data_IF_195831384905
#
_entry.id   IF_195831384905
#
_cell.length_a   1.000
_cell.length_b   1.000
_cell.length_c   1.000
_cell.angle_alpha   90.00
_cell.angle_beta   90.00
_cell.angle_gamma   90.00
#
_symmetry.space_group_name_H-M   'P 1'
#
loop_
_entity.id
_entity.type
_entity.pdbx_description
1 polymer ?
#
# COMPACT_ATOMS: atom_id res chain seq x y z
N UNK A 1 17.91 -43.55 9.72
CA UNK A 1 18.33 -41.60 9.57
C UNK A 1 17.79 -40.67 9.15
N UNK A 2 16.18 -40.57 8.88
CA UNK A 2 15.40 -39.55 8.94
C UNK A 2 15.97 -38.46 9.16
N UNK A 3 16.91 -37.65 8.97
CA UNK A 3 17.09 -36.33 9.45
C UNK A 3 15.82 -35.44 8.24
N UNK A 4 15.12 -35.39 9.16
CA UNK A 4 14.37 -34.15 8.59
C UNK A 4 14.76 -32.64 8.27
N UNK A 5 14.76 -32.81 7.17
CA UNK A 5 15.21 -31.17 6.39
C UNK A 5 13.90 -30.46 7.27
N UNK A 6 13.76 -29.75 8.27
CA UNK A 6 12.71 -28.96 8.23
C UNK A 6 13.46 -27.73 7.59
N UNK A 7 12.86 -27.82 6.57
CA UNK A 7 12.49 -26.89 5.13
C UNK A 7 11.97 -25.69 6.48
N UNK A 8 12.97 -24.28 6.49
CA UNK A 8 12.61 -23.32 7.22
C UNK A 8 11.40 -22.55 6.17
N UNK A 9 9.89 -23.01 6.75
CA UNK A 9 8.78 -22.34 6.34
C UNK A 9 9.02 -20.87 6.05
N UNK A 10 9.39 -20.53 5.15
CA UNK A 10 9.72 -18.54 5.01
C UNK A 10 8.72 -17.75 4.58
N UNK A 11 7.34 -17.91 5.57
CA UNK A 11 6.41 -17.06 5.29
C UNK A 11 6.99 -16.05 4.85
N UNK A 12 7.07 -15.35 4.09
CA UNK A 12 7.22 -13.44 3.64
C UNK A 12 5.81 -13.65 3.78
N UNK A 13 5.47 -12.67 4.75
CA UNK A 13 4.35 -12.07 5.25
C UNK A 13 4.57 -10.25 5.02
N UNK A 14 4.19 -10.32 3.66
CA UNK A 14 4.04 -9.03 2.88
C UNK A 14 2.85 -8.89 3.09
N UNK A 15 3.18 -7.64 4.12
CA UNK A 15 1.71 -6.51 4.14
C UNK A 15 2.02 -5.40 3.45
N UNK A 16 1.18 -5.86 2.21
CA UNK A 16 0.95 -4.80 1.78
C UNK A 16 -0.25 -3.49 1.54
N UNK A 17 -0.03 -2.33 1.84
CA UNK A 17 -1.02 -1.37 1.98
C UNK A 17 -1.62 -1.12 0.42
N UNK A 18 -2.98 -0.92 0.47
CA UNK A 18 -3.94 -0.89 -0.66
C UNK A 18 -3.50 0.13 -1.78
N UNK A 19 -2.48 1.07 -1.17
CA UNK A 19 -2.66 2.13 -2.14
C UNK A 19 -1.32 1.39 -3.20
N UNK A 20 -0.59 0.16 -3.14
CA UNK A 20 0.42 -0.76 -3.65
C UNK A 20 0.10 -1.57 -4.29
N UNK A 21 -0.45 -1.50 -5.62
CA UNK A 21 -1.31 -2.32 -6.54
C UNK A 21 0.16 -2.91 -7.28
N UNK A 22 1.20 -1.84 -7.71
CA UNK A 22 2.56 -2.88 -8.23
C UNK A 22 3.03 -3.67 -7.05
N UNK A 23 3.15 -3.70 -5.62
CA UNK A 23 3.62 -4.63 -5.22
C UNK A 23 2.99 -6.07 -5.45
N UNK A 24 1.37 -6.18 -5.25
CA UNK A 24 0.97 -7.18 -5.71
C UNK A 24 1.51 -7.84 -7.41
N UNK A 25 1.85 -7.17 -8.21
CA UNK A 25 1.99 -7.25 -9.47
C UNK A 25 3.33 -8.28 -9.16
N UNK A 26 3.88 -7.25 -8.55
CA UNK A 26 5.55 -8.08 -8.10
C UNK A 26 5.41 -9.09 -7.54
N UNK A 27 4.75 -9.48 -6.90
CA UNK A 27 4.64 -10.59 -6.26
C UNK A 27 4.00 -11.56 -7.57
N UNK A 28 3.03 -11.29 -7.84
CA UNK A 28 2.61 -12.19 -9.19
C UNK A 28 3.87 -12.54 -10.35
N UNK A 29 5.09 -11.75 -9.87
CA UNK A 29 5.90 -12.14 -11.32
C UNK A 29 6.73 -12.63 -10.56
N UNK A 30 7.35 -12.61 -9.17
CA UNK A 30 7.87 -13.35 -8.21
C UNK A 30 7.43 -14.86 -8.09
N UNK A 31 6.52 -15.22 -8.28
CA UNK A 31 5.80 -16.26 -8.19
C UNK A 31 6.14 -17.27 -9.39
N UNK A 32 5.91 -16.17 -10.96
CA UNK A 32 6.13 -16.59 -11.98
C UNK A 32 7.28 -17.63 -12.01
N UNK A 33 8.57 -16.68 -11.23
CA UNK A 33 9.98 -17.03 -11.26
C UNK A 33 10.25 -18.02 -10.78
N UNK A 34 9.42 -18.75 -9.68
CA UNK A 34 9.84 -20.07 -8.98
C UNK A 34 9.22 -21.16 -9.55
N UNK A 35 8.13 -20.78 -10.89
CA UNK A 35 7.99 -22.13 -11.63
C UNK A 35 7.25 -23.33 -11.12
N UNK A 36 7.86 -24.13 -11.17
CA UNK A 36 6.98 -25.65 -10.82
C UNK A 36 7.45 -25.93 -8.95
N UNK A 37 8.50 -24.70 -8.71
CA UNK A 37 9.15 -25.27 -7.33
C UNK A 37 8.30 -25.18 -6.53
N UNK A 38 8.29 -26.03 -5.05
CA UNK A 38 7.18 -26.05 -4.17
C UNK A 38 7.19 -24.52 -3.50
N UNK A 39 7.13 -24.00 -2.78
CA UNK A 39 6.71 -22.76 -2.26
C UNK A 39 5.39 -21.96 -1.11
N UNK A 40 5.49 -21.80 -0.29
CA UNK A 40 4.38 -21.92 0.59
C UNK A 40 4.72 -20.00 0.98
N UNK A 41 3.75 -19.09 0.37
CA UNK A 41 3.84 -17.55 0.46
C UNK A 41 2.67 -17.22 0.97
N UNK A 42 2.72 -16.12 1.98
CA UNK A 42 2.12 -15.61 2.64
C UNK A 42 2.02 -13.96 1.72
N UNK A 43 1.07 -13.34 1.13
CA UNK A 43 1.04 -12.23 0.85
C UNK A 43 -0.23 -11.18 1.78
N UNK A 44 0.07 -10.55 2.66
CA UNK A 44 -0.83 -10.09 3.72
C UNK A 44 -1.73 -8.58 3.14
N UNK A 45 -2.63 -7.55 3.00
CA UNK A 45 -3.25 -6.87 2.68
C UNK A 45 -3.56 -6.05 4.16
N UNK A 46 -2.87 -5.35 4.86
CA UNK A 46 -3.44 -5.08 6.30
C UNK A 46 -2.74 -3.51 6.71
N UNK A 47 -3.40 -3.40 8.22
CA UNK A 47 -3.24 -1.91 8.54
C UNK A 47 -1.83 -1.09 8.89
N UNK A 48 -0.90 0.04 8.54
CA UNK A 48 0.19 0.37 8.67
C UNK A 48 0.58 0.18 10.12
N UNK A 49 -0.09 0.02 11.21
CA UNK A 49 0.40 -0.02 12.49
C UNK A 49 0.78 -1.63 12.65
N UNK A 50 0.13 -2.82 11.87
CA UNK A 50 0.09 -3.81 12.00
C UNK A 50 1.56 -4.15 11.22
N UNK A 51 1.43 -3.51 9.55
CA UNK A 51 2.67 -3.66 9.20
C UNK A 51 4.07 -3.94 10.23
N UNK A 52 3.96 -2.54 10.89
CA UNK A 52 5.36 -2.23 11.77
C UNK A 52 5.17 -3.57 12.48
N UNK A 53 4.21 -3.73 13.19
CA UNK A 53 4.46 -4.75 14.38
C UNK A 53 4.58 -6.13 13.86
N UNK A 54 4.32 -6.41 12.56
CA UNK A 54 4.15 -7.90 12.00
C UNK A 54 5.79 -8.54 11.66
N UNK A 55 6.53 -6.51 10.84
CA UNK A 55 8.42 -6.69 10.99
C UNK A 55 8.79 -6.64 12.17
N UNK A 56 8.86 -6.10 13.23
CA UNK A 56 9.35 -5.97 14.19
C UNK A 56 8.98 -6.84 15.07
N UNK A 57 8.21 -7.85 15.02
CA UNK A 57 8.25 -8.87 15.88
C UNK A 57 8.32 -10.24 14.52
N UNK A 58 9.32 -10.22 14.01
CA UNK A 58 9.80 -10.95 12.46
C UNK A 58 9.05 -12.06 12.31
N UNK A 59 7.45 -11.50 12.02
CA UNK A 59 6.26 -12.50 11.47
C UNK A 59 6.00 -12.04 10.34
N UNK A 60 6.80 -10.87 9.43
CA UNK A 60 6.83 -10.51 8.00
C UNK A 60 8.43 -9.83 8.05
N UNK A 61 9.20 -10.31 6.94
CA UNK A 61 10.57 -10.21 6.86
C UNK A 61 10.59 -8.41 5.89
N UNK A 62 9.44 -8.03 4.95
CA UNK A 62 9.11 -7.12 4.29
C UNK A 62 7.96 -5.90 4.84
N UNK A 63 8.21 -4.47 4.93
CA UNK A 63 6.68 -4.50 4.96
C UNK A 63 7.02 -3.02 4.25
N UNK A 64 5.97 -2.74 3.29
CA UNK A 64 5.18 -1.93 2.13
C UNK A 64 4.56 -1.03 3.01
N UNK A 65 5.33 0.35 3.01
CA UNK A 65 4.35 1.62 3.54
C UNK A 65 4.58 2.60 2.88
N UNK A 66 4.20 3.89 3.07
CA UNK A 66 4.51 5.10 2.89
C UNK A 66 4.79 6.10 4.03
N UNK A 67 5.43 7.30 3.85
CA UNK A 67 6.00 8.41 4.49
C UNK A 67 5.20 9.81 3.61
N UNK A 68 4.97 10.93 3.97
CA UNK A 68 5.17 12.03 3.55
C UNK A 68 5.52 13.09 4.92
N UNK A 69 5.45 14.06 4.56
CA UNK A 69 5.49 15.31 5.62
C UNK A 69 4.60 15.59 6.83
N UNK A 70 3.46 14.81 6.69
CA UNK A 70 2.64 14.62 7.58
C UNK A 70 2.88 13.93 8.64
N UNK A 71 2.68 12.63 8.59
CA UNK A 71 3.16 11.35 8.89
C UNK A 71 4.75 11.00 9.17
N UNK A 72 5.69 11.37 8.88
CA UNK A 72 7.12 10.79 9.15
C UNK A 72 7.53 11.03 10.19
N UNK A 73 7.72 12.13 11.05
CA UNK A 73 8.40 12.24 12.09
C UNK A 73 7.64 11.08 13.16
N UNK A 74 6.52 10.85 12.70
CA UNK A 74 5.80 9.67 14.11
C UNK A 74 6.34 8.58 13.30
N UNK A 75 5.61 8.04 12.39
CA UNK A 75 6.35 6.75 11.58
C UNK A 75 7.64 6.59 11.71
N UNK A 76 8.56 7.70 11.99
CA UNK A 76 10.33 7.37 12.01
C UNK A 76 10.42 6.87 13.20
N UNK A 77 9.61 7.83 14.05
CA UNK A 77 9.72 7.96 15.67
C UNK A 77 9.28 6.58 16.39
N UNK A 78 8.21 5.72 15.58
CA UNK A 78 8.14 4.36 15.96
C UNK A 78 8.77 3.24 15.08
N UNK A 79 9.28 3.29 14.32
CA UNK A 79 10.29 2.60 13.52
C UNK A 79 11.39 2.81 14.45
N UNK A 80 11.88 3.29 14.94
CA UNK A 80 13.04 3.64 15.79
C UNK A 80 13.18 2.83 17.17
N UNK A 81 11.90 3.23 17.43
CA UNK A 81 11.39 2.10 18.73
C UNK A 81 11.53 0.66 18.60
N UNK A 82 10.85 0.24 17.39
CA UNK A 82 11.31 -1.03 17.34
C UNK A 82 12.14 -1.56 16.68
N UNK A 83 13.14 -1.24 16.88
CA UNK A 83 14.33 -1.33 15.47
C UNK A 83 14.49 -1.64 14.42
N UNK A 84 13.58 -0.90 13.56
CA UNK A 84 13.21 -0.91 12.14
C UNK A 84 13.94 0.13 11.48
N UNK A 85 14.24 -0.02 10.12
CA UNK A 85 14.59 0.57 8.93
C UNK A 85 13.95 0.73 7.58
N UNK A 86 13.29 2.10 7.21
CA UNK A 86 12.69 2.70 6.14
C UNK A 86 14.04 2.60 4.77
N UNK A 87 13.68 2.49 3.65
CA UNK A 87 14.38 2.48 2.64
C UNK A 87 13.24 2.95 1.34
N UNK A 88 13.43 3.94 0.96
CA UNK A 88 12.45 4.62 -0.31
C UNK A 88 12.44 3.90 -0.96
N UNK A 89 12.10 3.57 -1.83
CA UNK A 89 12.09 2.65 -3.16
C UNK A 89 11.75 3.83 -4.33
N UNK A 90 10.98 4.90 -4.16
CA UNK A 90 10.76 6.09 -5.31
C UNK A 90 9.34 7.07 -4.72
N UNK A 91 9.36 8.08 -4.96
CA UNK A 91 8.72 9.35 -4.36
C UNK A 91 7.10 9.41 -5.57
N UNK A 92 6.30 8.99 -5.16
CA UNK A 92 5.28 9.64 -6.23
C UNK A 92 3.96 10.38 -5.48
N UNK A 93 3.69 11.38 -6.60
CA UNK A 93 2.46 12.30 -6.36
C UNK A 93 1.23 11.79 -6.10
N UNK A 94 0.50 12.24 -5.04
CA UNK A 94 -0.72 11.76 -4.89
C UNK A 94 -1.79 11.77 -6.39
N UNK A 95 -2.87 11.03 -6.15
CA UNK A 95 -4.37 10.73 -7.02
C UNK A 95 -4.81 10.39 -6.86
N UNK A 96 -6.31 10.93 -7.33
CA UNK A 96 -7.32 10.72 -7.15
C UNK A 96 -8.00 9.63 -7.80
N UNK A 97 -7.97 8.47 -7.08
CA UNK A 97 -8.87 7.23 -7.93
C UNK A 97 -10.45 7.82 -8.06
N UNK A 98 -10.83 7.52 -9.04
CA UNK A 98 -12.48 7.46 -9.16
C UNK A 98 -12.78 6.13 -10.55
N UNK A 99 -14.14 6.26 -10.26
CA UNK A 99 -14.93 5.82 -11.31
C UNK A 99 -14.33 6.45 -12.76
N UNK A 100 -14.13 5.89 -13.66
CA UNK A 100 -14.12 6.54 -15.13
C UNK A 100 -15.89 7.15 -15.65
N UNK A 101 -16.65 6.99 -14.96
CA UNK A 101 -17.84 7.20 -15.43
C UNK A 101 -18.01 8.94 -14.15
N UNK A 102 -17.24 8.92 -13.31
CA UNK A 102 -17.27 9.97 -12.36
C UNK A 102 -17.62 11.42 -13.39
N UNK A 103 -18.28 12.80 -12.43
CA UNK A 103 -17.86 13.73 -13.61
C UNK A 103 -16.53 14.52 -13.24
N UNK A 104 -15.71 14.53 -12.45
CA UNK A 104 -14.47 14.56 -12.53
C UNK A 104 -13.56 13.75 -13.58
N UNK A 105 -14.07 12.79 -14.23
CA UNK A 105 -13.22 11.80 -15.19
C UNK A 105 -12.29 12.93 -15.70
N UNK A 106 -12.74 13.62 -16.61
CA UNK A 106 -12.15 14.54 -17.51
C UNK A 106 -11.24 15.28 -17.56
N UNK A 107 -11.23 15.86 -15.91
CA UNK A 107 -10.03 16.66 -15.06
C UNK A 107 -8.99 16.45 -15.70
N UNK A 108 -7.96 17.28 -16.24
CA UNK A 108 -6.66 17.13 -15.99
C UNK A 108 -6.02 16.91 -14.99
N UNK A 109 -6.30 17.95 -14.14
CA UNK A 109 -6.02 17.56 -12.39
C UNK A 109 -7.23 17.99 -11.56
N UNK A 110 -7.29 17.75 -10.77
CA UNK A 110 -8.56 18.09 -9.53
C UNK A 110 -8.17 18.34 -8.25
N UNK A 111 -8.57 19.73 -7.31
CA UNK A 111 -8.34 20.36 -6.80
C UNK A 111 -9.41 19.56 -5.63
N UNK A 112 -8.81 19.97 -4.57
CA UNK A 112 -10.00 19.67 -2.92
C UNK A 112 -11.01 19.90 -2.99
N UNK A 113 -11.43 21.14 -3.45
CA UNK A 113 -12.49 21.99 -3.38
C UNK A 113 -13.64 21.19 -4.40
N UNK A 114 -13.27 20.43 -5.27
CA UNK A 114 -14.29 19.81 -6.33
C UNK A 114 -14.90 18.31 -5.68
N UNK A 115 -13.62 17.98 -4.58
CA UNK A 115 -13.96 16.36 -4.30
C UNK A 115 -14.85 17.08 -3.01
N UNK A 116 -15.27 17.94 -2.21
CA UNK A 116 -16.32 18.37 -1.03
C UNK A 116 -17.38 17.39 -1.70
N UNK A 117 -17.91 17.85 -2.52
CA UNK A 117 -19.40 16.82 -2.61
C UNK A 117 -19.59 15.60 -3.08
N UNK A 118 -18.44 15.05 -3.04
CA UNK A 118 -18.34 13.57 -3.66
C UNK A 118 -17.82 12.23 -2.07
N UNK A 119 -19.05 11.56 -1.78
CA UNK A 119 -17.92 10.39 -0.77
C UNK A 119 -16.51 9.99 -1.04
N UNK A 120 -15.94 10.75 -0.03
CA UNK A 120 -14.35 10.13 0.48
C UNK A 120 -14.43 8.84 0.90
N UNK A 121 -13.61 7.37 0.30
CA UNK A 121 -13.48 6.06 0.91
C UNK A 121 -12.21 5.76 1.71
N UNK A 122 -11.62 5.82 2.26
CA UNK A 122 -11.16 5.03 3.18
C UNK A 122 -11.18 3.66 3.94
N UNK A 123 -9.79 3.53 4.40
CA UNK A 123 -9.10 1.79 4.84
C UNK A 123 -9.48 2.16 6.59
N UNK A 124 -10.18 1.34 6.93
CA UNK A 124 -10.51 1.24 8.70
C UNK A 124 -9.39 1.01 9.18
N UNK A 125 -8.57 1.67 10.10
CA UNK A 125 -7.20 1.70 10.96
C UNK A 125 -7.45 0.87 12.27
N UNK A 126 -8.71 0.43 12.41
CA UNK A 126 -8.57 -0.71 13.52
C UNK A 126 -8.70 -0.06 14.50
N UNK A 127 -8.16 -0.16 16.16
CA UNK A 127 -7.62 0.10 17.29
C UNK A 127 -6.84 1.14 17.19
N UNK A 128 -6.12 1.05 16.25
CA UNK A 128 -4.65 2.35 15.94
C UNK A 128 -5.17 3.33 15.31
N UNK A 129 -6.54 3.68 14.95
CA UNK A 129 -7.29 5.16 14.33
C UNK A 129 -6.67 6.18 14.89
N UNK A 130 -5.37 6.35 14.44
CA UNK A 130 -4.78 7.64 14.15
C UNK A 130 -4.75 7.78 12.50
N UNK A 131 -4.62 9.32 12.30
CA UNK A 131 -4.45 9.84 11.28
C UNK A 131 -2.90 9.60 10.20
N UNK A 132 -2.02 9.38 11.43
CA UNK A 132 -1.37 9.10 10.65
C UNK A 132 -0.41 7.80 10.50
N UNK A 133 -1.41 6.88 10.63
CA UNK A 133 -1.41 5.17 9.95
C UNK A 133 -2.28 5.09 8.84
N UNK A 134 -3.37 6.36 8.39
CA UNK A 134 -3.79 6.21 7.05
C UNK A 134 -3.11 5.78 5.71
N UNK A 135 -3.98 5.25 5.46
CA UNK A 135 -3.47 4.79 3.91
C UNK A 135 -3.68 5.71 2.93
N UNK A 136 -4.63 6.77 3.13
CA UNK A 136 -4.95 7.97 2.24
C UNK A 136 -4.05 9.54 2.75
N UNK A 137 -3.81 10.06 1.61
CA UNK A 137 -3.49 11.44 2.57
C UNK A 137 -4.78 11.81 2.36
N UNK A 138 -4.93 13.00 3.15
CA UNK A 138 -6.21 14.12 3.95
C UNK A 138 -7.07 12.99 4.62
N UNK A 139 -6.12 11.70 5.02
CA UNK A 139 -7.37 11.20 6.55
C UNK A 139 -7.13 12.39 8.09
N UNK A 140 -6.87 13.28 8.17
CA UNK A 140 -7.30 14.48 8.91
C UNK A 140 -8.13 15.56 8.50
N UNK A 141 -8.19 15.40 6.92
CA UNK A 141 -9.38 16.79 7.03
C UNK A 141 -10.98 15.80 7.04
N UNK A 142 -11.55 16.94 7.74
CA UNK A 142 -12.79 16.44 8.29
C UNK A 142 -13.59 16.35 6.94
N UNK A 143 -14.46 15.81 6.55
CA UNK A 143 -14.98 15.39 5.25
C UNK A 143 -16.59 14.89 5.85
N UNK A 144 -17.56 15.74 5.00
CA UNK A 144 -18.87 16.01 5.25
C UNK A 144 -19.57 14.16 5.07
N UNK A 145 -19.07 13.57 3.93
CA UNK A 145 -19.10 12.51 3.83
C UNK A 145 -18.05 11.18 3.42
N UNK A 146 -18.09 10.56 4.39
CA UNK A 146 -17.03 9.70 4.67
C UNK A 146 -17.52 8.12 5.06
N UNK A 147 -16.99 7.35 4.47
CA UNK A 147 -16.99 5.76 4.33
C UNK A 147 -15.77 4.77 4.56
N UNK A 148 -15.73 4.38 5.64
CA UNK A 148 -14.55 3.68 5.85
C UNK A 148 -14.67 1.96 5.35
N UNK A 149 -13.60 1.45 5.08
CA UNK A 149 -14.08 -0.13 4.63
C UNK A 149 -12.90 -0.39 4.99
N UNK A 150 -12.71 -2.15 4.97
CA UNK A 150 -11.97 -2.71 5.68
C UNK A 150 -11.34 -3.26 4.24
N UNK A 151 -11.51 -3.52 2.78
CA UNK A 151 -11.12 -4.33 1.71
C UNK A 151 -11.06 -3.56 0.39
N UNK A 152 -10.40 -3.83 -0.40
CA UNK A 152 -10.05 -3.28 -1.70
C UNK A 152 -11.33 -3.23 -2.78
N UNK A 153 -11.89 -4.67 -2.57
CA UNK A 153 -12.80 -5.03 -3.47
C UNK A 153 -14.42 -3.94 -2.91
N UNK A 154 -14.77 -3.96 -1.73
CA UNK A 154 -15.54 -2.82 -1.99
C UNK A 154 -15.20 -1.50 -1.68
N UNK A 155 -14.07 -1.48 -1.45
CA UNK A 155 -14.04 0.02 -2.13
C UNK A 155 -13.87 0.32 -3.47
N UNK A 156 -13.51 -0.40 -4.43
CA UNK A 156 -13.45 -0.09 -5.89
C UNK A 156 -15.18 -0.05 -6.33
N UNK A 157 -16.08 -1.21 -6.03
CA UNK A 157 -17.61 -1.09 -5.98
C UNK A 157 -18.25 -0.18 -5.27
N UNK A 158 -17.97 0.56 -4.14
CA UNK A 158 -18.35 2.07 -3.80
C UNK A 158 -17.60 3.47 -4.75
N UNK A 159 -16.78 3.16 -5.12
CA UNK A 159 -16.32 4.47 -6.24
C UNK A 159 -16.95 4.66 -7.50
N UNK A 160 -17.52 3.33 -7.63
CA UNK A 160 -17.83 2.89 -9.12
C UNK A 160 -19.90 3.23 -9.17
N UNK A 161 -20.18 2.83 -7.65
CA UNK A 161 -22.02 2.95 -7.20
C UNK A 161 -22.45 4.24 -6.85
N UNK A 162 -20.84 4.94 -6.25
CA UNK A 162 -21.41 6.25 -5.09
C UNK A 162 -20.89 7.29 -6.04
N UNK A 163 -20.00 7.23 -7.07
CA UNK A 163 -19.38 8.29 -7.92
C UNK A 163 -18.29 8.90 -6.39
N UNK A 164 -17.79 7.83 -5.33
CA UNK A 164 -16.81 8.25 -4.48
C UNK A 164 -15.40 8.46 -4.78
N UNK A 165 -14.28 8.60 -4.09
CA UNK A 165 -13.22 8.79 -4.45
C UNK A 165 -12.39 8.56 -3.13
N UNK A 166 -11.07 8.09 -3.17
CA UNK A 166 -10.35 8.04 -2.43
C UNK A 166 -9.02 8.80 -2.93
N UNK A 167 -7.87 8.59 -2.34
CA UNK A 167 -6.38 9.39 -3.01
C UNK A 167 -5.33 8.54 -2.60
N UNK A 168 -4.78 8.28 -3.81
CA UNK A 168 -2.84 7.30 -3.48
C UNK A 168 -2.28 7.40 -4.60
N UNK A 169 -1.21 6.48 -4.67
CA UNK A 169 0.29 6.81 -5.12
C UNK A 169 -0.25 7.25 -7.19
N UNK A 170 -1.57 7.04 -7.51
CA UNK A 170 -1.47 7.12 -8.90
C UNK A 170 -0.63 5.88 -9.75
N UNK A 171 -0.15 4.76 -9.12
CA UNK A 171 0.14 3.61 -9.71
C UNK A 171 -1.16 2.76 -9.82
N UNK A 172 -1.28 2.30 -11.41
CA UNK A 172 -3.03 1.36 -10.73
C UNK A 172 -2.86 0.97 -12.66
N UNK A 173 -2.34 -0.53 -11.89
CA UNK A 173 -2.25 -1.64 -13.01
C UNK A 173 -3.72 -1.86 -13.47
N UNK A 174 -4.16 -1.76 -14.38
CA UNK A 174 -5.22 -1.81 -15.77
C UNK A 174 -5.10 -3.49 -16.19
N UNK A 175 -4.61 -4.02 -15.43
CA UNK A 175 -4.81 -5.20 -16.13
C UNK A 175 -5.15 -5.76 -15.01
N UNK A 176 -5.18 -5.66 -13.86
CA UNK A 176 -5.34 -6.38 -12.76
C UNK A 176 -6.70 -5.51 -12.17
N UNK A 177 -6.98 -4.42 -12.61
CA UNK A 177 -7.92 -3.38 -12.08
C UNK A 177 -9.28 -3.06 -13.00
N UNK A 178 -9.25 -3.89 -13.85
CA UNK A 178 -10.01 -3.36 -15.16
C UNK A 178 -10.02 -1.78 -15.90
N UNK A 179 -10.63 -1.83 -16.73
CA UNK A 179 -11.06 -0.20 -17.04
C UNK A 179 -11.64 0.86 -16.45
N UNK A 180 -12.57 0.21 -15.15
CA UNK A 180 -13.50 1.31 -14.78
C UNK A 180 -12.93 2.21 -13.77
N UNK A 181 -11.68 2.00 -13.02
CA UNK A 181 -11.16 3.35 -12.34
C UNK A 181 -10.06 3.72 -12.73
N UNK A 182 -10.21 4.79 -12.92
CA UNK A 182 -8.76 5.88 -13.62
C UNK A 182 -8.42 6.71 -11.98
N UNK A 183 -7.03 6.69 -12.35
CA UNK A 183 -6.03 7.95 -11.62
C UNK A 183 -5.73 9.34 -12.35
N UNK A 184 -6.47 10.22 -11.59
CA UNK A 184 -6.52 11.91 -11.61
C UNK A 184 -5.61 12.66 -10.98
N UNK A 185 -4.33 13.50 -11.44
CA UNK A 185 -3.28 13.82 -10.45
C UNK A 185 -4.41 14.96 -9.28
N UNK A 186 -3.37 14.94 -8.02
CA UNK A 186 -4.46 15.99 -7.32
C UNK A 186 -3.43 16.88 -6.96
N UNK A 187 -3.94 18.30 -7.22
CA UNK A 187 -3.19 19.50 -7.07
C UNK A 187 -2.87 19.91 -5.63
N UNK A 188 -1.66 20.28 -5.53
CA UNK A 188 -1.25 21.01 -4.46
C UNK A 188 -0.71 20.33 -3.32
N UNK A 189 -0.53 19.21 -3.23
CA UNK A 189 -0.67 17.83 -2.54
C UNK A 189 1.32 17.37 -2.05
N UNK A 190 1.35 17.58 -0.93
CA UNK A 190 3.02 17.06 -0.67
C UNK A 190 3.25 15.46 -1.39
N UNK A 191 4.21 14.98 -1.58
CA UNK A 191 5.15 13.82 -2.35
C UNK A 191 4.65 12.81 -1.62
N UNK A 192 4.28 11.05 -1.57
CA UNK A 192 4.49 10.26 -0.69
C UNK A 192 5.83 9.57 -1.15
N UNK A 193 6.12 9.61 0.25
CA UNK A 193 8.05 8.63 -0.03
C UNK A 193 7.17 7.32 -0.09
N UNK A 194 7.35 6.47 -0.96
CA UNK A 194 6.98 4.88 -0.99
C UNK A 194 8.25 4.37 -0.72
N UNK A 195 8.13 3.41 0.28
CA UNK A 195 9.32 2.62 0.80
C UNK A 195 8.66 1.19 1.31
N UNK A 196 10.05 0.17 1.97
CA UNK A 196 9.81 -0.54 2.83
C UNK A 196 10.70 -0.57 4.06
N UNK A 197 10.04 -1.16 5.23
CA UNK A 197 11.00 -1.57 6.12
C UNK A 197 11.18 -2.65 6.63
N UNK A 198 12.17 -3.22 7.06
CA UNK A 198 12.77 -4.31 7.61
C UNK A 198 13.65 -4.08 9.03
N UNK A 199 13.44 -5.20 9.59
CA UNK A 199 14.27 -5.37 11.05
C UNK A 199 16.11 -4.96 10.80
N UNK A 200 16.18 -4.06 11.59
CA UNK A 200 17.93 -4.07 11.66
C UNK A 200 18.45 -5.04 11.94
N UNK A 201 18.32 -6.69 12.51
CA UNK A 201 18.61 -7.66 13.05
C UNK A 201 18.71 -8.30 11.87
N UNK A 202 17.50 -8.71 10.85
CA UNK A 202 17.10 -8.98 9.83
C UNK A 202 18.04 -8.95 8.78
N UNK A 203 18.12 -10.35 8.62
CA UNK A 203 18.26 -10.85 7.27
C UNK A 203 17.21 -10.96 5.69
N UNK A 204 17.66 -10.08 4.97
CA UNK A 204 16.41 -10.52 3.61
C UNK A 204 17.18 -11.97 3.34
N UNK A 205 15.67 -12.56 3.00
CA UNK A 205 16.15 -13.29 2.44
C UNK A 205 15.98 -13.61 1.11
N UNK A 206 16.69 -14.51 0.07
CA UNK A 206 16.78 -14.84 -1.34
C UNK A 206 15.31 -14.40 -1.65
N UNK A 207 14.33 -14.81 -1.30
CA UNK A 207 13.28 -14.57 -1.74
C UNK A 207 12.54 -13.15 -1.48
N UNK A 208 12.65 -12.50 -0.28
CA UNK A 208 12.91 -11.30 0.03
C UNK A 208 13.53 -10.31 -1.07
N UNK A 209 14.99 -10.38 -1.63
CA UNK A 209 15.29 -9.85 -1.84
C UNK A 209 14.75 -9.90 -3.60
N UNK A 210 14.77 -10.89 -4.15
CA UNK A 210 14.26 -11.42 -5.42
C UNK A 210 12.72 -10.58 -5.57
N UNK A 211 11.82 -10.48 -4.55
CA UNK A 211 10.63 -9.79 -4.67
C UNK A 211 10.74 -8.20 -4.55
N UNK A 212 12.17 -7.41 -3.74
CA UNK A 212 12.17 -6.12 -4.03
C UNK A 212 12.90 -5.76 -5.28
N UNK A 213 13.76 -7.01 -6.10
CA UNK A 213 14.27 -6.56 -7.35
C UNK A 213 12.80 -6.63 -8.07
N UNK A 214 11.94 -7.30 -8.04
CA UNK A 214 10.69 -7.38 -8.95
C UNK A 214 10.42 -5.84 -8.56
N UNK A 215 9.68 -5.24 -7.30
CA UNK A 215 9.45 -3.96 -7.08
C UNK A 215 9.84 -3.26 -7.93
N UNK A 216 11.23 -3.20 -7.84
CA UNK A 216 12.26 -2.03 -8.84
C UNK A 216 11.87 -2.37 -10.35
N UNK A 217 11.57 -2.97 -10.86
CA UNK A 217 11.21 -3.04 -12.32
C UNK A 217 9.90 -2.88 -12.63
N UNK A 218 8.72 -2.08 -11.68
CA UNK A 218 7.64 -1.89 -12.00
C UNK A 218 7.88 -0.13 -11.87
N UNK A 219 9.11 0.44 -11.26
CA UNK A 219 9.45 1.61 -11.25
C UNK A 219 10.03 2.45 -12.46
N UNK A 220 10.26 1.79 -12.91
CA UNK A 220 11.26 2.37 -14.19
C UNK A 220 9.98 2.25 -15.96
#
# INVERSE_FOLDING_TARGET
HLLSRRQRQMCIRDSIDTALLFAVNAFVDLIKQFGQDEYDFSLRETQTYEIIEDVARLRSEIGILFINDFNEAVIRKILKSYELEFHELFTARPHVFISRKHPLAECSVIHNEQLEEYPYLSFEQGEHNSFYFSEEIFSETARKKNIRVRDRATLFNLLIGLNGYTVSSGILDKKLNGKDIIAVPLADESDMHIGYITHRKGMLSRLGSTYLEAIRKYLK
#
